data_IF_045515221096
#
_entry.id   IF_045515221096
#
_cell.length_a   1.000
_cell.length_b   1.000
_cell.length_c   1.000
_cell.angle_alpha   90.00
_cell.angle_beta   90.00
_cell.angle_gamma   90.00
#
_symmetry.space_group_name_H-M   'P 1'
#
loop_
_entity.id
_entity.type
_entity.pdbx_description
1 polymer ?
#
# COMPACT_ATOMS: atom_id res chain seq x y z
N UNK A 1 -18.17 -0.75 -4.84
CA UNK A 1 -18.35 -2.24 -4.27
C UNK A 1 -17.78 -3.50 -4.70
N UNK A 2 -17.85 -3.46 -5.62
CA UNK A 2 -17.37 -4.57 -6.46
C UNK A 2 -15.88 -4.87 -6.29
N UNK A 3 -15.10 -4.30 -5.76
CA UNK A 3 -13.59 -4.20 -6.10
C UNK A 3 -13.33 -4.39 -4.61
N UNK A 4 -13.74 -3.60 -3.88
CA UNK A 4 -13.89 -4.34 -2.19
C UNK A 4 -13.94 -5.69 -2.16
N UNK A 5 -15.09 -6.03 -2.53
CA UNK A 5 -15.54 -7.61 -2.50
C UNK A 5 -14.36 -8.33 -2.95
N UNK A 6 -13.63 -7.57 -4.00
CA UNK A 6 -12.86 -8.55 -4.67
C UNK A 6 -11.79 -8.83 -3.81
N UNK A 7 -11.35 -8.00 -3.28
CA UNK A 7 -10.14 -7.11 -2.00
C UNK A 7 -9.82 -8.86 -1.27
N UNK A 8 -11.50 -8.26 -0.37
CA UNK A 8 -11.69 -9.25 0.59
C UNK A 8 -11.73 -10.91 0.13
N UNK A 9 -12.35 -11.04 -1.02
CA UNK A 9 -12.34 -12.61 -0.92
C UNK A 9 -10.54 -12.83 -1.41
N UNK A 10 -9.79 -12.03 -2.13
CA UNK A 10 -8.36 -12.06 -2.22
C UNK A 10 -7.98 -12.55 -1.19
N UNK A 11 -8.20 -11.42 -0.21
CA UNK A 11 -7.20 -11.60 1.22
C UNK A 11 -7.48 -12.83 1.90
N UNK A 12 -9.02 -13.38 2.34
CA UNK A 12 -9.74 -14.94 2.35
C UNK A 12 -8.98 -15.94 1.90
N UNK A 13 -8.61 -16.08 0.49
CA UNK A 13 -7.79 -16.99 0.33
C UNK A 13 -6.35 -16.76 0.53
N UNK A 14 -5.76 -16.02 0.49
CA UNK A 14 -4.16 -15.81 0.90
C UNK A 14 -3.95 -16.38 2.27
N UNK A 15 -5.02 -15.55 2.91
CA UNK A 15 -4.98 -16.53 5.13
C UNK A 15 -5.17 -17.82 4.87
N UNK A 16 -6.00 -18.37 4.10
CA UNK A 16 -6.23 -20.07 4.00
C UNK A 16 -5.43 -20.64 3.68
N UNK A 17 -4.29 -20.12 2.68
CA UNK A 17 -3.26 -21.13 2.29
C UNK A 17 -2.03 -20.81 2.80
N UNK A 18 -1.82 -19.57 3.28
CA UNK A 18 -0.42 -18.95 4.16
C UNK A 18 -0.67 -19.16 5.49
N UNK A 19 -1.67 -18.84 6.23
CA UNK A 19 -1.79 -19.02 7.62
C UNK A 19 -1.56 -20.06 8.10
N UNK A 20 -2.29 -21.02 7.80
CA UNK A 20 -2.04 -22.40 8.43
C UNK A 20 -0.74 -23.28 8.58
N UNK A 21 -0.09 -22.70 7.40
CA UNK A 21 1.29 -23.53 7.33
C UNK A 21 2.40 -22.87 8.55
N UNK A 22 2.12 -21.34 8.44
CA UNK A 22 2.93 -20.75 9.56
C UNK A 22 2.42 -21.25 10.53
N UNK A 23 1.25 -21.09 10.59
CA UNK A 23 0.66 -21.45 12.59
C UNK A 23 1.19 -23.02 12.97
N UNK A 24 0.76 -24.25 12.26
CA UNK A 24 1.39 -25.42 11.99
C UNK A 24 2.80 -25.45 12.64
N UNK A 25 4.01 -24.32 11.75
CA UNK A 25 5.30 -24.91 12.17
C UNK A 25 5.73 -23.55 13.40
N UNK A 26 4.77 -23.20 14.03
CA UNK A 26 5.16 -22.32 15.56
C UNK A 26 5.70 -20.86 14.95
N UNK A 27 5.86 -20.39 13.73
CA UNK A 27 6.74 -19.38 13.31
C UNK A 27 6.09 -17.79 13.32
N UNK A 28 6.16 -17.88 14.45
CA UNK A 28 5.72 -16.09 15.52
C UNK A 28 6.12 -14.77 14.24
N UNK A 29 7.38 -15.15 14.13
CA UNK A 29 8.05 -14.10 13.79
C UNK A 29 7.06 -13.40 11.93
N UNK A 30 7.37 -14.39 11.47
CA UNK A 30 6.81 -14.81 10.21
C UNK A 30 5.20 -14.38 9.96
N UNK A 31 4.60 -15.13 10.63
CA UNK A 31 3.21 -14.94 11.12
C UNK A 31 2.95 -13.14 11.24
N UNK A 32 3.60 -12.53 12.48
CA UNK A 32 3.62 -11.14 12.34
C UNK A 32 4.14 -10.19 11.23
N UNK A 33 4.61 -11.02 10.37
CA UNK A 33 5.32 -10.45 8.92
C UNK A 33 4.64 -10.09 7.49
N UNK A 34 3.92 -11.15 7.65
CA UNK A 34 2.93 -12.03 6.82
C UNK A 34 1.36 -10.84 7.43
N UNK A 35 0.81 -10.66 8.44
CA UNK A 35 -0.20 -9.64 9.18
C UNK A 35 0.16 -8.85 9.19
N UNK A 36 1.72 -8.03 8.83
CA UNK A 36 1.73 -6.91 8.64
C UNK A 36 1.65 -6.60 7.36
N UNK A 37 2.31 -6.88 6.04
CA UNK A 37 2.19 -6.58 5.05
C UNK A 37 0.60 -6.86 4.73
N UNK A 38 0.03 -8.13 4.70
CA UNK A 38 -1.39 -8.21 4.45
C UNK A 38 -2.33 -7.21 4.65
N UNK A 39 -2.21 -7.07 6.26
CA UNK A 39 -3.17 -5.51 6.30
C UNK A 39 -2.62 -4.25 5.54
N UNK A 40 -1.67 -4.21 5.61
CA UNK A 40 -0.84 -2.78 4.11
C UNK A 40 -1.28 -2.99 3.22
N UNK A 41 -1.78 -4.02 2.45
CA UNK A 41 -1.89 -4.14 1.06
C UNK A 41 -2.90 -4.37 1.32
N UNK A 42 -4.21 -4.67 1.98
CA UNK A 42 -5.67 -4.26 2.14
C UNK A 42 -5.91 -2.98 2.70
N UNK A 43 -5.35 -2.91 3.18
CA UNK A 43 -5.83 -1.35 3.80
C UNK A 43 -5.74 -0.07 2.43
N UNK A 44 -4.59 -0.41 2.13
CA UNK A 44 -3.87 -0.05 0.78
C UNK A 44 -5.33 0.27 -0.48
N UNK A 45 -5.31 -0.98 -0.65
CA UNK A 45 -5.90 -1.41 -1.57
C UNK A 45 -7.66 -0.97 -1.28
N UNK A 46 -8.13 -1.03 -0.14
CA UNK A 46 -9.37 -0.84 0.37
C UNK A 46 -10.15 0.59 0.13
N UNK A 47 -8.74 1.61 0.60
CA UNK A 47 -8.42 3.00 0.14
C UNK A 47 -8.18 3.93 -1.20
N UNK A 48 -7.70 3.21 -2.22
CA UNK A 48 -7.99 3.25 -3.13
C UNK A 48 -9.15 2.88 -3.89
N UNK A 49 -9.95 2.03 -3.67
CA UNK A 49 -10.82 1.22 -4.25
C UNK A 49 -12.36 2.37 -3.37
N UNK A 50 -12.15 3.13 -2.52
CA UNK A 50 -12.95 3.89 -1.62
C UNK A 50 -12.75 5.20 -2.91
N UNK A 51 -11.54 5.37 -3.47
CA UNK A 51 -11.08 6.19 -4.49
C UNK A 51 -11.21 7.94 -3.23
N UNK A 52 -10.56 7.46 -1.93
CA UNK A 52 -9.92 8.25 -1.28
C UNK A 52 -8.49 9.03 -1.82
N UNK A 53 -9.01 9.80 -1.73
CA UNK A 53 -7.27 10.63 -2.39
C UNK A 53 -6.23 10.41 -1.39
N UNK A 54 -4.90 9.42 -1.77
CA UNK A 54 -4.12 9.26 -1.18
C UNK A 54 -3.03 10.13 -2.19
N UNK A 55 -2.59 10.97 -1.02
CA UNK A 55 -1.58 11.77 -1.78
C UNK A 55 -0.57 11.52 -2.68
N UNK A 56 -0.13 11.93 -4.19
CA UNK A 56 0.61 10.90 -4.84
C UNK A 56 1.62 10.78 -4.51
N UNK A 57 2.72 9.98 -4.40
CA UNK A 57 3.88 9.84 -4.23
C UNK A 57 4.97 11.00 -5.13
N UNK A 58 4.39 11.22 -6.40
CA UNK A 58 4.60 12.09 -7.07
C UNK A 58 4.83 13.79 -6.81
N UNK A 59 3.60 13.36 -5.90
CA UNK A 59 2.67 15.40 -5.51
C UNK A 59 4.33 15.74 -4.47
N UNK A 60 4.67 14.88 -3.84
CA UNK A 60 5.71 14.93 -2.74
C UNK A 60 6.91 15.07 -3.19
N UNK A 61 7.46 14.35 -4.50
CA UNK A 61 8.26 14.28 -4.91
C UNK A 61 8.53 15.92 -5.90
N UNK A 62 7.87 16.04 -6.40
CA UNK A 62 7.06 17.41 -6.89
C UNK A 62 7.60 19.13 -5.92
N UNK A 63 6.46 18.25 -5.07
CA UNK A 63 6.71 19.50 -3.67
C UNK A 63 8.78 19.79 -3.46
N UNK A 64 9.05 18.59 -3.44
CA UNK A 64 10.24 18.95 -2.93
C UNK A 64 11.40 19.72 -4.43
N UNK A 65 10.89 19.30 -5.71
CA UNK A 65 11.73 19.91 -6.80
C UNK A 65 11.21 21.06 -7.35
N UNK A 66 9.88 21.16 -7.04
CA UNK A 66 9.36 22.56 -7.48
C UNK A 66 10.40 24.34 -6.90
N UNK A 67 11.08 23.89 -5.85
CA UNK A 67 11.56 25.04 -5.35
C UNK A 67 12.90 25.30 -6.34
N UNK A 68 13.44 23.72 -7.24
CA UNK A 68 15.17 24.26 -7.43
C UNK A 68 14.29 24.39 -9.02
N UNK A 69 13.35 23.73 -9.62
CA UNK A 69 12.82 24.16 -10.61
C UNK A 69 12.70 25.85 -10.70
N UNK A 70 11.48 26.12 -10.08
CA UNK A 70 11.69 27.72 -10.19
C UNK A 70 12.86 28.47 -10.33
N UNK A 71 13.91 28.01 -9.09
CA UNK A 71 15.08 28.90 -9.29
C UNK A 71 16.15 28.53 -10.65
N UNK A 72 15.57 27.65 -11.07
CA UNK A 72 16.32 27.38 -12.49
C UNK A 72 15.80 28.18 -13.57
N UNK A 73 14.31 28.23 -13.28
CA UNK A 73 13.70 29.36 -14.13
C UNK A 73 13.67 30.34 -14.07
N UNK A 74 14.07 30.96 -12.88
CA UNK A 74 14.23 32.56 -12.40
C UNK A 74 15.21 33.05 -13.19
N UNK A 75 16.78 31.80 -12.73
CA UNK A 75 17.95 31.84 -13.84
C UNK A 75 18.21 32.28 -15.57
N UNK A 76 17.26 31.30 -16.00
CA UNK A 76 17.03 30.84 -17.43
C UNK A 76 16.63 32.21 -17.92
N UNK A 77 15.47 33.42 -17.03
CA UNK A 77 14.87 34.08 -17.86
C UNK A 77 16.02 35.27 -17.54
#
# INVERSE_FOLDING_TARGET
MLSITGILVIVTVVIAFEFPPLWRKKLKKEIWAFSLLLLIGSVLGIVQALEVKIPNPLDWVIAVYKPFSEMVDIWLK
#
